data_IF_174988170424
#
_entry.id   IF_174988170424
#
_cell.length_a   1.000
_cell.length_b   1.000
_cell.length_c   1.000
_cell.angle_alpha   90.00
_cell.angle_beta   90.00
_cell.angle_gamma   90.00
#
_symmetry.space_group_name_H-M   'P 1'
#
loop_
_entity.id
_entity.type
_entity.pdbx_description
1 polymer ?
#
# COMPACT_ATOMS: atom_id res chain seq x y z
N UNK A 1 -2.79 -12.83 1.28
CA UNK A 1 -3.45 -12.02 2.60
C UNK A 1 -4.32 -11.32 2.42
N UNK A 2 -4.93 -10.14 1.13
CA UNK A 2 -5.93 -9.85 1.10
C UNK A 2 -7.11 -10.02 1.15
N UNK A 3 -6.85 -11.58 0.17
CA UNK A 3 -8.44 -12.55 -0.17
C UNK A 3 -8.87 -12.98 1.30
N UNK A 4 -8.00 -13.20 2.02
CA UNK A 4 -8.73 -13.55 3.58
C UNK A 4 -8.90 -12.36 3.90
N UNK A 5 -8.82 -11.37 4.49
CA UNK A 5 -9.21 -10.58 5.00
C UNK A 5 -10.98 -9.75 3.99
N UNK A 6 -10.47 -9.95 3.17
CA UNK A 6 -11.90 -9.60 2.31
C UNK A 6 -12.89 -10.37 2.11
N UNK A 7 -13.24 -11.63 2.74
CA UNK A 7 -13.65 -13.05 2.73
C UNK A 7 -13.90 -12.81 4.08
N UNK A 8 -13.54 -12.79 5.42
CA UNK A 8 -13.67 -12.72 6.49
C UNK A 8 -15.25 -11.64 6.40
N UNK A 9 -15.78 -12.18 7.69
CA UNK A 9 -16.97 -11.28 7.46
C UNK A 9 -16.88 -10.42 8.72
N UNK A 10 -15.97 -10.90 9.73
CA UNK A 10 -15.71 -10.05 10.52
C UNK A 10 -14.82 -8.55 10.90
N UNK A 11 -14.05 -8.82 9.10
CA UNK A 11 -13.64 -7.28 8.78
C UNK A 11 -13.99 -6.36 8.18
N UNK A 12 -14.25 -4.92 8.69
CA UNK A 12 -14.68 -4.00 8.24
C UNK A 12 -14.02 -3.09 7.30
N UNK A 13 -12.70 -3.11 7.48
CA UNK A 13 -11.13 -2.78 6.52
C UNK A 13 -10.31 -3.07 6.59
N UNK A 14 -9.42 -2.92 5.70
CA UNK A 14 -7.74 -3.13 5.30
C UNK A 14 -7.06 -1.51 5.44
N UNK A 15 -5.90 -2.04 6.20
CA UNK A 15 -4.73 -0.86 6.85
C UNK A 15 -3.66 -1.80 5.94
N UNK A 16 -3.22 -1.32 4.88
CA UNK A 16 -1.81 -2.21 4.20
C UNK A 16 -0.31 -1.07 4.12
N UNK A 17 0.65 -1.80 4.84
CA UNK A 17 1.71 -0.69 4.79
C UNK A 17 2.99 -1.89 4.04
N UNK A 18 3.08 -1.09 3.24
CA UNK A 18 4.36 -1.23 2.04
C UNK A 18 5.55 -0.40 2.64
N UNK A 19 6.41 -0.62 1.55
CA UNK A 19 7.82 -0.34 1.54
C UNK A 19 8.25 -0.27 0.19
N UNK A 20 9.14 0.35 0.21
CA UNK A 20 10.23 0.81 -1.19
C UNK A 20 11.30 -0.62 -1.74
N UNK A 21 10.91 -0.64 -2.81
CA UNK A 21 12.14 -1.93 -3.55
C UNK A 21 10.45 -3.27 -3.98
N UNK A 22 11.39 -4.17 -4.70
CA UNK A 22 10.13 -4.98 -4.75
C UNK A 22 9.27 -4.28 -6.16
N UNK A 23 8.13 -5.65 -6.30
CA UNK A 23 6.81 -4.98 -6.45
C UNK A 23 5.29 -5.29 -6.43
N UNK A 24 5.60 -6.03 -4.75
CA UNK A 24 4.34 -6.90 -4.36
C UNK A 24 3.32 -5.82 -4.27
N UNK A 25 3.85 -4.33 -3.47
CA UNK A 25 2.45 -3.97 -3.85
C UNK A 25 2.02 -3.32 -5.24
N UNK A 26 1.93 -3.29 -6.08
CA UNK A 26 2.07 -2.96 -7.68
C UNK A 26 1.22 -4.47 -7.72
N UNK A 27 1.59 -5.83 -7.46
CA UNK A 27 0.66 -6.93 -8.19
C UNK A 27 -0.65 -6.86 -6.93
N UNK A 28 -0.45 -6.40 -5.57
CA UNK A 28 -1.26 -6.14 -5.01
C UNK A 28 -2.66 -5.07 -5.11
N UNK A 29 -2.38 -3.99 -6.10
CA UNK A 29 -3.27 -3.02 -6.16
C UNK A 29 -3.45 -3.76 -7.52
N UNK A 30 -2.92 -4.35 -8.47
CA UNK A 30 -4.01 -4.93 -9.49
C UNK A 30 -4.98 -5.98 -8.74
N UNK A 31 -4.88 -7.04 -7.92
CA UNK A 31 -5.75 -7.44 -6.98
C UNK A 31 -6.93 -7.22 -6.56
N UNK A 32 -6.48 -5.73 -6.22
CA UNK A 32 -7.53 -5.01 -5.12
C UNK A 32 -8.45 -4.66 -5.81
N UNK A 33 -8.11 -3.83 -7.33
CA UNK A 33 -8.81 -3.67 -8.36
C UNK A 33 -10.28 -4.70 -9.08
N UNK A 34 -9.66 -5.77 -8.89
CA UNK A 34 -10.17 -7.02 -9.76
C UNK A 34 -11.34 -7.30 -8.46
N UNK A 35 -11.17 -7.60 -6.99
CA UNK A 35 -11.49 -8.55 -6.60
C UNK A 35 -12.14 -7.75 -5.35
N UNK A 36 -11.23 -6.63 -4.38
CA UNK A 36 -11.49 -6.22 -3.27
C UNK A 36 -13.39 -5.77 -3.24
N UNK A 37 -14.05 -5.72 -2.39
CA UNK A 37 -14.76 -4.99 -2.12
C UNK A 37 -15.07 -4.28 -0.84
N UNK A 38 -14.08 -4.18 0.06
CA UNK A 38 -13.88 -3.64 1.48
C UNK A 38 -12.77 -2.41 1.33
N UNK A 39 -13.04 -1.14 1.97
CA UNK A 39 -12.42 -0.06 2.51
C UNK A 39 -10.68 -0.42 2.39
N UNK A 40 -9.72 -0.06 1.33
CA UNK A 40 -8.22 -0.34 1.98
C UNK A 40 -7.54 1.14 1.65
N UNK A 41 -6.66 1.18 2.72
CA UNK A 41 -5.91 2.51 3.13
C UNK A 41 -4.76 1.93 3.21
N UNK A 42 -4.07 2.75 2.36
CA UNK A 42 -2.61 2.34 2.13
C UNK A 42 -1.27 3.45 2.82
N UNK A 43 -0.17 3.02 2.94
CA UNK A 43 0.75 3.76 3.44
C UNK A 43 2.55 3.09 2.94
N UNK A 44 3.38 3.84 2.14
CA UNK A 44 4.47 3.41 1.55
C UNK A 44 5.54 4.03 2.52
N UNK A 45 6.32 3.30 2.76
CA UNK A 45 7.78 3.43 3.63
C UNK A 45 8.63 3.72 2.94
N UNK A 46 9.84 4.80 3.41
CA UNK A 46 10.95 4.66 1.91
C UNK A 46 10.40 5.96 1.45
N UNK A 47 9.63 6.52 0.94
CA UNK A 47 9.62 7.82 0.15
C UNK A 47 10.84 9.05 0.67
N UNK A 48 11.47 9.05 0.87
CA UNK A 48 13.10 9.81 1.41
C UNK A 48 14.31 8.93 1.30
N UNK A 49 13.49 7.82 0.36
CA UNK A 49 15.20 6.65 0.88
C UNK A 49 15.98 7.32 -0.77
N UNK A 50 17.52 7.76 -0.32
CA UNK A 50 18.49 8.06 -1.77
C UNK A 50 18.17 6.85 -2.78
N UNK A 51 18.50 7.18 -3.89
CA UNK A 51 18.18 5.70 -4.95
C UNK A 51 19.73 5.07 -4.63
N UNK A 52 19.85 3.81 -4.59
CA UNK A 52 21.05 2.83 -4.67
C UNK A 52 21.33 2.20 -3.14
N UNK A 53 20.74 3.04 -2.12
CA UNK A 53 21.22 2.99 -0.85
C UNK A 53 19.38 1.66 -0.10
N UNK A 54 19.99 0.51 0.05
CA UNK A 54 19.14 -0.85 1.40
C UNK A 54 19.14 0.36 2.45
N UNK A 55 17.88 0.39 3.05
CA UNK A 55 17.24 0.64 4.06
C UNK A 55 16.88 -0.31 4.93
N UNK A 56 18.22 -0.72 5.89
CA UNK A 56 17.68 -1.87 7.31
C UNK A 56 17.13 -3.26 6.78
N UNK A 57 15.89 -3.21 6.03
CA UNK A 57 15.40 -4.13 5.37
C UNK A 57 16.22 -4.61 4.66
N UNK A 58 15.98 -6.25 4.07
CA UNK A 58 17.02 -6.78 3.04
C UNK A 58 16.51 -6.38 1.70
N UNK A 59 14.96 -5.98 1.45
CA UNK A 59 14.74 -5.98 0.39
C UNK A 59 14.41 -4.47 0.19
N UNK A 60 14.31 -3.84 1.03
CA UNK A 60 14.04 -2.18 1.04
C UNK A 60 15.45 -1.61 0.59
N UNK A 61 15.25 -1.74 -1.12
CA UNK A 61 16.49 -0.82 -1.75
C UNK A 61 15.78 -0.72 -3.28
N UNK A 62 15.46 0.27 -3.55
CA UNK A 62 15.37 0.71 -5.41
C UNK A 62 16.90 0.24 -6.58
N UNK A 63 16.46 -0.67 -6.92
CA UNK A 63 17.23 -1.49 -7.62
C UNK A 63 16.89 -1.02 -9.38
N UNK A 64 17.67 -0.70 -10.77
CA UNK A 64 16.96 -0.46 -11.66
C UNK A 64 15.77 0.50 -11.69
N UNK A 65 15.83 1.73 -10.46
CA UNK A 65 14.76 2.35 -11.55
C UNK A 65 13.30 1.92 -10.93
N UNK A 66 13.22 0.80 -10.40
CA UNK A 66 11.90 -0.07 -10.07
C UNK A 66 11.47 -0.07 -8.29
N UNK A 67 10.54 -0.30 -8.30
CA UNK A 67 10.10 -0.47 -6.65
C UNK A 67 10.35 0.83 -6.10
N UNK A 68 9.99 2.34 -6.32
CA UNK A 68 10.04 3.75 -5.84
C UNK A 68 8.46 4.05 -5.29
N UNK A 69 8.57 4.20 -4.31
CA UNK A 69 7.81 4.67 -3.31
C UNK A 69 6.53 5.53 -4.11
N UNK A 70 6.79 6.46 -5.15
CA UNK A 70 5.84 6.93 -5.92
C UNK A 70 5.29 6.13 -6.80
N UNK A 71 6.10 4.84 -7.67
CA UNK A 71 5.61 4.07 -8.34
C UNK A 71 4.03 3.63 -7.68
N UNK A 72 4.85 2.97 -6.33
CA UNK A 72 3.70 2.07 -5.74
C UNK A 72 2.48 2.44 -5.19
N UNK A 73 2.61 3.61 -4.63
CA UNK A 73 1.68 4.97 -4.48
C UNK A 73 0.67 5.36 -5.31
N UNK A 74 0.86 5.15 -7.08
CA UNK A 74 0.22 5.41 -8.06
C UNK A 74 -0.46 4.56 -8.20
N UNK A 75 -0.04 2.94 -8.30
CA UNK A 75 -0.79 1.54 -8.54
C UNK A 75 -1.56 1.51 -7.31
N UNK A 76 -1.70 2.05 -6.55
CA UNK A 76 -2.68 1.93 -5.21
C UNK A 76 -3.59 2.48 -5.07
N UNK A 77 -3.59 4.21 -5.60
CA UNK A 77 -4.50 4.96 -5.83
C UNK A 77 -4.88 4.56 -7.07
N UNK A 78 -4.71 4.10 -8.13
CA UNK A 78 -5.33 3.52 -9.14
C UNK A 78 -6.26 2.35 -9.36
N UNK A 79 -5.67 1.69 -7.95
CA UNK A 79 -6.75 0.85 -7.83
C UNK A 79 -7.62 1.12 -6.88
N UNK A 80 -8.25 2.40 -6.66
CA UNK A 80 -9.07 3.03 -5.46
C UNK A 80 -8.39 3.11 -3.63
N UNK A 81 -7.07 2.57 -3.87
CA UNK A 81 -6.59 1.81 -2.43
C UNK A 81 -6.57 3.89 -1.95
N UNK A 82 -7.16 4.60 -0.78
CA UNK A 82 -6.76 5.79 -0.22
C UNK A 82 -5.03 5.74 0.60
N UNK A 83 -4.11 6.21 -0.34
CA UNK A 83 -3.09 6.37 -0.09
C UNK A 83 -2.35 7.40 1.30
N UNK A 84 -1.53 7.51 2.28
CA UNK A 84 -0.95 8.23 2.85
C UNK A 84 0.32 8.57 2.56
N UNK A 85 0.81 9.62 2.80
CA UNK A 85 2.46 9.40 2.69
C UNK A 85 2.75 9.93 4.22
N UNK A 86 1.83 10.01 5.58
CA UNK A 86 2.15 10.18 6.99
C UNK A 86 1.27 9.04 7.30
N UNK A 87 1.98 8.15 7.87
CA UNK A 87 1.59 6.78 9.12
C UNK A 87 0.55 7.62 9.90
N UNK A 88 0.35 8.97 10.14
CA UNK A 88 0.44 9.26 11.65
C UNK A 88 -1.75 9.04 11.23
N UNK A 89 -2.11 9.51 9.78
CA UNK A 89 -3.22 10.22 9.28
C UNK A 89 -3.75 8.53 8.65
N UNK A 90 -3.32 7.34 8.91
CA UNK A 90 -4.00 6.22 9.02
C UNK A 90 -4.92 6.11 8.84
N UNK A 91 -5.36 6.09 10.31
CA UNK A 91 -6.62 6.18 11.22
C UNK A 91 -7.75 6.91 10.77
N UNK A 92 -7.16 7.95 10.82
CA UNK A 92 -8.19 9.35 10.03
C UNK A 92 -8.90 8.57 8.62
N UNK A 93 -8.10 8.17 7.62
CA UNK A 93 -8.48 7.71 6.72
C UNK A 93 -8.92 6.40 6.66
N UNK A 94 -9.03 5.69 7.26
CA UNK A 94 -9.81 4.67 7.51
C UNK A 94 -11.60 4.84 8.13
N UNK A 95 -11.18 5.88 9.37
CA UNK A 95 -12.24 6.21 9.41
C UNK A 95 -13.27 6.97 8.54
N UNK A 96 -13.04 7.58 7.54
CA UNK A 96 -13.28 8.55 6.69
C UNK A 96 -13.41 7.19 5.50
N UNK A 97 -12.96 6.53 4.98
CA UNK A 97 -13.60 5.09 4.28
C UNK A 97 -14.47 4.23 4.38
N UNK A 98 -14.83 4.13 5.87
CA UNK A 98 -15.91 3.13 6.66
C UNK A 98 -16.66 4.06 6.50
N UNK A 99 -17.07 5.14 6.18
CA UNK A 99 -18.14 5.75 6.19
C UNK A 99 -18.37 6.48 4.64
N UNK A 100 -18.40 6.05 3.65
CA UNK A 100 -18.47 5.90 2.24
C UNK A 100 -19.58 4.44 2.07
#
# INVERSE_FOLDING_TARGET
VMKMFNDDPDTDGVVMCGEIGGTDEEACAEWIADNMTKPVVGFIAGVTAPPGKRMGHAGAIIAGGKGTADEKIAALEAAGVSVTRNPSDMGKLMQEALQK
#
